data_IF_818274875815
#
_entry.id   IF_818274875815
#
_cell.length_a   1.000
_cell.length_b   1.000
_cell.length_c   1.000
_cell.angle_alpha   90.00
_cell.angle_beta   90.00
_cell.angle_gamma   90.00
#
_symmetry.space_group_name_H-M   'P 1'
#
loop_
_entity.id
_entity.type
_entity.pdbx_description
1 polymer ?
#
# COMPACT_ATOMS: atom_id res chain seq x y z
N UNK A 1 -43.95 35.21 -33.65
CA UNK A 1 -42.51 35.44 -33.62
C UNK A 1 -42.29 35.14 -31.73
N UNK A 2 -41.46 34.43 -31.79
CA UNK A 2 -41.26 34.56 -30.23
C UNK A 2 -40.18 35.92 -29.20
N UNK A 3 -41.66 36.05 -27.95
CA UNK A 3 -41.22 37.49 -27.42
C UNK A 3 -39.28 37.41 -27.20
N UNK A 4 -38.80 38.26 -27.66
CA UNK A 4 -37.64 39.18 -27.08
C UNK A 4 -36.70 38.81 -25.63
N UNK A 5 -38.04 38.65 -24.59
CA UNK A 5 -37.86 38.50 -23.43
C UNK A 5 -37.42 36.69 -23.30
N UNK A 6 -38.12 36.41 -23.95
CA UNK A 6 -38.19 34.55 -23.94
C UNK A 6 -36.74 34.07 -24.42
N UNK A 7 -36.59 34.47 -25.73
CA UNK A 7 -35.14 34.91 -26.32
C UNK A 7 -33.76 35.00 -25.25
N UNK A 8 -33.94 36.31 -24.90
CA UNK A 8 -32.70 36.80 -23.65
C UNK A 8 -32.91 35.96 -22.33
N UNK A 9 -33.87 35.09 -22.43
CA UNK A 9 -33.83 33.81 -21.25
C UNK A 9 -33.12 33.09 -21.32
N UNK A 10 -33.58 32.07 -22.69
CA UNK A 10 -33.37 31.05 -23.45
C UNK A 10 -30.98 31.17 -23.30
N UNK A 11 -30.80 32.38 -23.95
CA UNK A 11 -29.90 32.88 -23.85
C UNK A 11 -28.38 32.33 -22.87
N UNK A 12 -29.51 33.42 -21.77
CA UNK A 12 -29.04 33.72 -20.23
C UNK A 12 -28.77 31.90 -19.59
N UNK A 13 -29.58 31.14 -19.86
CA UNK A 13 -29.33 29.94 -19.20
C UNK A 13 -28.55 28.88 -20.05
N UNK A 14 -28.91 28.90 -21.24
CA UNK A 14 -27.55 28.38 -22.25
C UNK A 14 -25.94 28.95 -21.85
N UNK A 15 -25.92 30.55 -21.02
CA UNK A 15 -24.22 30.57 -20.96
C UNK A 15 -24.41 29.90 -19.28
N UNK A 16 -25.51 29.98 -18.35
CA UNK A 16 -25.21 29.34 -17.20
C UNK A 16 -24.81 28.04 -17.15
N UNK A 17 -25.48 26.93 -17.92
CA UNK A 17 -24.95 25.42 -18.18
C UNK A 17 -24.02 25.53 -18.86
N UNK A 18 -23.37 26.69 -19.67
CA UNK A 18 -22.04 26.29 -19.92
C UNK A 18 -21.48 25.95 -18.62
N UNK A 19 -21.27 27.28 -18.11
CA UNK A 19 -20.23 27.59 -17.30
C UNK A 19 -20.50 26.61 -16.05
N UNK A 20 -21.41 26.39 -15.55
CA UNK A 20 -21.64 25.01 -14.38
C UNK A 20 -20.81 23.92 -15.15
N UNK A 21 -21.31 23.39 -16.45
CA UNK A 21 -20.85 22.12 -17.11
C UNK A 21 -18.87 22.36 -17.16
N UNK A 22 -18.87 23.56 -17.31
CA UNK A 22 -16.99 23.92 -17.42
C UNK A 22 -16.54 23.82 -15.98
N UNK A 23 -17.63 24.40 -15.12
CA UNK A 23 -16.88 23.98 -13.30
C UNK A 23 -17.14 22.85 -13.16
N UNK A 24 -18.15 22.22 -13.69
CA UNK A 24 -18.37 20.74 -13.11
C UNK A 24 -17.14 19.69 -13.55
N UNK A 25 -16.48 20.25 -14.78
CA UNK A 25 -15.59 19.14 -15.97
C UNK A 25 -14.57 19.88 -15.08
N UNK A 26 -13.89 21.11 -14.41
CA UNK A 26 -13.25 21.37 -13.74
C UNK A 26 -12.61 20.38 -12.50
N UNK A 27 -13.86 20.86 -12.22
CA UNK A 27 -13.96 20.44 -10.37
C UNK A 27 -13.84 18.45 -10.50
N UNK A 28 -14.57 17.78 -11.55
CA UNK A 28 -13.84 16.36 -12.10
C UNK A 28 -12.37 16.26 -12.31
N UNK A 29 -11.78 17.45 -13.36
CA UNK A 29 -10.13 16.67 -13.45
C UNK A 29 -9.44 17.35 -12.04
N UNK A 30 -10.01 18.15 -11.28
CA UNK A 30 -9.10 18.36 -10.17
C UNK A 30 -9.37 17.04 -8.86
N UNK A 31 -10.27 16.36 -9.31
CA UNK A 31 -10.98 15.36 -8.16
C UNK A 31 -10.02 14.25 -8.82
N UNK A 32 -10.17 13.62 -10.08
CA UNK A 32 -9.26 12.92 -10.75
C UNK A 32 -7.85 13.15 -10.35
N UNK A 33 -6.95 14.32 -9.99
CA UNK A 33 -5.65 14.49 -10.13
C UNK A 33 -5.78 14.30 -8.90
N UNK A 34 -6.50 14.58 -7.27
CA UNK A 34 -6.29 14.80 -6.69
C UNK A 34 -6.41 12.58 -5.72
N UNK A 35 -7.28 12.09 -6.77
CA UNK A 35 -7.39 10.82 -6.66
C UNK A 35 -6.42 9.49 -6.65
N UNK A 36 -5.56 10.26 -7.91
CA UNK A 36 -4.36 9.87 -8.25
C UNK A 36 -3.45 9.90 -7.66
N UNK A 37 -3.03 11.28 -7.42
CA UNK A 37 -1.86 11.56 -6.28
C UNK A 37 -2.05 10.90 -4.43
N UNK A 38 -3.44 10.58 -4.00
CA UNK A 38 -3.95 9.85 -2.90
C UNK A 38 -3.63 8.44 -3.29
N UNK A 39 -4.34 7.67 -4.42
CA UNK A 39 -3.70 5.99 -4.96
C UNK A 39 -2.08 6.06 -4.51
N UNK A 40 -1.12 7.03 -5.15
CA UNK A 40 0.06 6.55 -5.39
C UNK A 40 0.44 7.04 -4.20
N UNK A 41 0.20 8.12 -3.16
CA UNK A 41 0.46 7.77 -1.53
C UNK A 41 0.20 6.69 -0.99
N UNK A 42 -0.79 6.44 -1.21
CA UNK A 42 -1.15 5.06 -0.32
C UNK A 42 -0.36 3.28 -1.14
N UNK A 43 0.08 3.06 -2.13
CA UNK A 43 0.27 2.59 -2.63
C UNK A 43 1.33 2.50 -2.27
N UNK A 44 2.40 3.84 -2.41
CA UNK A 44 4.25 3.98 -1.41
C UNK A 44 4.00 3.34 0.66
N UNK A 45 3.14 4.06 0.74
CA UNK A 45 3.07 3.76 2.08
C UNK A 45 2.93 2.17 2.33
N UNK A 46 2.34 1.43 1.91
CA UNK A 46 1.49 0.27 1.96
C UNK A 46 2.83 -0.52 1.33
N UNK A 47 3.53 -0.48 0.56
CA UNK A 47 4.49 -1.07 -0.67
C UNK A 47 5.85 -1.07 1.11
N UNK A 48 5.65 0.42 1.35
CA UNK A 48 6.95 0.36 2.66
C UNK A 48 6.65 -0.36 3.62
N UNK A 49 5.17 -0.30 4.32
CA UNK A 49 5.20 -1.05 5.44
C UNK A 49 5.32 -2.93 5.30
N UNK A 50 4.88 -3.49 3.80
CA UNK A 50 4.76 -4.24 3.46
C UNK A 50 6.49 -4.85 3.16
N UNK A 51 7.74 -4.03 2.36
CA UNK A 51 8.69 -4.27 2.94
C UNK A 51 9.42 -3.95 4.07
N UNK A 52 9.47 -3.64 4.96
CA UNK A 52 9.54 -3.72 6.69
C UNK A 52 9.13 -4.76 7.18
N UNK A 53 7.95 -5.19 7.10
CA UNK A 53 7.52 -6.44 7.48
C UNK A 53 8.15 -7.80 7.38
N UNK A 54 8.41 -7.56 5.76
CA UNK A 54 9.07 -8.60 4.69
C UNK A 54 10.47 -8.96 5.63
N UNK A 55 10.99 -7.54 5.88
CA UNK A 55 12.25 -7.03 5.94
C UNK A 55 12.93 -7.88 7.25
N UNK A 56 12.17 -7.48 7.93
CA UNK A 56 11.55 -8.00 9.82
C UNK A 56 12.17 -9.60 9.97
N UNK A 57 10.61 -10.02 8.86
CA UNK A 57 10.55 -11.69 9.48
C UNK A 57 11.90 -12.55 8.38
N UNK A 58 12.26 -12.18 6.90
CA UNK A 58 13.53 -12.29 6.97
C UNK A 58 14.57 -12.27 7.66
N UNK A 59 15.24 -11.29 8.42
CA UNK A 59 16.30 -11.34 8.94
C UNK A 59 16.07 -11.48 10.04
N UNK A 60 14.83 -12.36 10.66
CA UNK A 60 14.45 -12.73 11.97
C UNK A 60 14.67 -14.57 12.07
N UNK A 61 14.30 -14.85 10.51
CA UNK A 61 14.32 -16.21 10.33
C UNK A 61 16.10 -16.54 9.81
N UNK A 62 16.52 -15.76 9.30
CA UNK A 62 18.07 -15.52 9.15
C UNK A 62 19.35 -15.48 10.47
N UNK A 63 18.80 -15.19 11.46
CA UNK A 63 19.35 -14.38 12.32
C UNK A 63 19.11 -15.93 13.73
N UNK A 64 17.92 -16.89 13.14
CA UNK A 64 17.21 -17.89 13.61
C UNK A 64 18.08 -19.16 13.57
N UNK A 65 18.49 -18.92 12.01
CA UNK A 65 19.21 -19.72 11.72
C UNK A 65 20.61 -20.13 11.72
N UNK A 66 21.35 -18.81 12.01
CA UNK A 66 22.93 -18.57 12.49
C UNK A 66 22.57 -18.80 14.24
N UNK A 67 21.80 -18.48 14.88
CA UNK A 67 21.85 -18.92 15.96
C UNK A 67 22.09 -20.66 16.08
N UNK A 68 20.97 -21.69 15.34
CA UNK A 68 20.85 -22.80 15.45
C UNK A 68 22.18 -23.16 15.02
N UNK A 69 22.76 -22.57 14.27
CA UNK A 69 24.33 -23.30 13.57
C UNK A 69 25.08 -23.20 14.66
N UNK A 70 25.16 -21.91 15.20
CA UNK A 70 26.27 -22.24 16.56
C UNK A 70 26.20 -22.77 17.57
N UNK A 71 24.86 -22.56 17.90
CA UNK A 71 24.55 -23.91 18.73
C UNK A 71 24.69 -25.45 18.93
N UNK A 72 24.70 -25.69 17.28
CA UNK A 72 24.62 -26.68 17.31
C UNK A 72 26.50 -27.18 17.20
N UNK A 73 26.98 -26.51 16.81
CA UNK A 73 28.51 -26.18 16.92
C UNK A 73 29.17 -26.24 18.16
N UNK A 74 28.13 -25.61 19.32
CA UNK A 74 28.77 -25.99 20.97
C UNK A 74 27.71 -27.01 21.45
N UNK A 75 27.38 -28.31 20.34
CA UNK A 75 26.54 -29.65 20.81
C UNK A 75 25.61 -29.26 22.05
N UNK A 76 25.04 -28.31 22.15
CA UNK A 76 24.10 -28.05 22.64
C UNK A 76 22.44 -29.22 22.07
N UNK A 77 21.72 -29.97 23.26
CA UNK A 77 20.82 -30.78 22.48
C UNK A 77 20.31 -30.28 21.69
N UNK A 78 19.06 -30.69 20.77
CA UNK A 78 18.11 -30.08 20.02
C UNK A 78 16.99 -29.91 20.65
N UNK A 79 16.20 -30.13 21.89
CA UNK A 79 15.58 -29.41 22.57
C UNK A 79 15.59 -28.34 22.95
N UNK A 80 16.79 -27.85 23.56
CA UNK A 80 17.06 -25.96 24.03
C UNK A 80 17.37 -25.52 22.45
N UNK A 81 18.14 -25.79 21.48
CA UNK A 81 18.32 -25.44 20.08
C UNK A 81 16.48 -24.92 19.69
N UNK A 82 15.78 -25.74 20.21
CA UNK A 82 14.08 -25.19 19.63
C UNK A 82 13.75 -24.43 20.43
N UNK A 83 14.21 -24.41 21.84
CA UNK A 83 13.54 -23.28 22.77
C UNK A 83 14.24 -22.36 22.34
N UNK A 84 15.35 -21.97 22.54
CA UNK A 84 16.03 -20.39 21.60
C UNK A 84 15.36 -19.84 20.07
N UNK A 85 15.38 -20.65 19.67
CA UNK A 85 14.82 -20.20 17.96
C UNK A 85 13.90 -20.51 17.61
N UNK A 86 13.42 -20.75 18.02
CA UNK A 86 11.67 -21.32 17.37
C UNK A 86 11.67 -22.23 16.75
N UNK A 87 13.09 -22.40 15.48
CA UNK A 87 12.50 -23.50 14.88
C UNK A 87 12.46 -24.98 15.21
N UNK A 88 11.94 -25.73 13.97
CA UNK A 88 11.65 -27.30 14.27
C UNK A 88 12.75 -28.34 14.67
N UNK A 89 12.61 -28.93 15.01
CA UNK A 89 13.29 -30.06 14.74
C UNK A 89 13.87 -30.91 13.60
N UNK A 90 13.20 -30.81 13.00
CA UNK A 90 12.84 -30.83 11.38
C UNK A 90 13.31 -29.93 10.90
N UNK A 91 13.62 -28.31 11.49
CA UNK A 91 14.22 -27.75 10.52
C UNK A 91 15.53 -27.52 10.81
N UNK A 92 16.26 -27.61 12.14
CA UNK A 92 17.49 -27.85 12.70
C UNK A 92 18.16 -29.05 12.07
N UNK A 93 17.25 -30.06 11.74
CA UNK A 93 18.29 -31.20 11.32
C UNK A 93 18.64 -31.27 9.87
N UNK A 94 18.03 -30.05 9.10
CA UNK A 94 18.10 -29.66 7.79
C UNK A 94 19.54 -28.44 7.72
N UNK A 95 19.86 -28.14 9.20
CA UNK A 95 21.12 -27.22 9.09
C UNK A 95 22.18 -28.22 8.90
N UNK A 96 22.49 -29.35 9.37
CA UNK A 96 23.40 -30.18 9.61
C UNK A 96 24.00 -31.33 8.46
#
# INVERSE_FOLDING_TARGET
MSEPAIRKALTAEEIFLKQDKERYLYEMREKALLDHVSAIEGAKEEGVAEGIAKGIAEGKAQANHEIALKLLEMKLPLSDIVKATGLTEEEIRKLH
#
